data_IF_703447883993
#
_entry.id   IF_703447883993
#
_cell.length_a   1.000
_cell.length_b   1.000
_cell.length_c   1.000
_cell.angle_alpha   90.00
_cell.angle_beta   90.00
_cell.angle_gamma   90.00
#
_symmetry.space_group_name_H-M   'P 1'
#
loop_
_entity.id
_entity.type
_entity.pdbx_description
1 polymer ?
#
# COMPACT_ATOMS: atom_id res chain seq x y z
N UNK A 1 -11.43 6.38 -4.51
CA UNK A 1 -10.11 5.68 -3.34
C UNK A 1 -10.17 5.25 -2.44
N UNK A 2 -9.70 5.79 -1.08
CA UNK A 2 -9.77 5.75 0.04
C UNK A 2 -11.27 4.58 0.55
N UNK A 3 -12.33 4.99 0.29
CA UNK A 3 -13.58 4.61 0.37
C UNK A 3 -13.70 3.55 0.04
N UNK A 4 -13.46 3.12 -1.55
CA UNK A 4 -13.44 1.66 -1.55
C UNK A 4 -12.13 1.01 -0.61
N UNK A 5 -10.89 1.75 -0.38
CA UNK A 5 -10.11 0.85 0.35
C UNK A 5 -11.04 0.18 1.68
N UNK A 6 -11.66 1.02 2.60
CA UNK A 6 -12.44 0.92 3.73
C UNK A 6 -13.44 -0.42 3.76
N UNK A 7 -14.21 -0.36 2.28
CA UNK A 7 -14.67 -1.69 1.87
C UNK A 7 -13.82 -2.68 1.28
N UNK A 8 -12.17 -2.85 1.33
CA UNK A 8 -11.68 -3.33 0.97
C UNK A 8 -12.05 -4.31 -0.94
N UNK A 9 -12.47 -3.06 -1.57
CA UNK A 9 -13.01 -3.12 -2.63
C UNK A 9 -11.40 -2.57 -3.42
N UNK A 10 -10.41 -3.57 -3.75
CA UNK A 10 -9.03 -3.16 -3.80
C UNK A 10 -8.95 -3.10 -5.92
N UNK A 11 -9.44 -3.33 -6.22
CA UNK A 11 -9.34 -3.57 -7.77
C UNK A 11 -9.99 -2.09 -7.81
N UNK A 12 -11.03 -1.77 -7.54
CA UNK A 12 -11.45 -0.28 -7.49
C UNK A 12 -10.80 1.00 -7.08
N UNK A 13 -10.44 0.55 -5.88
CA UNK A 13 -9.67 1.34 -5.00
C UNK A 13 -7.83 1.84 -5.97
N UNK A 14 -7.53 0.60 -6.35
CA UNK A 14 -6.48 0.98 -7.50
C UNK A 14 -7.15 1.43 -8.60
N UNK A 15 -7.91 1.26 -9.54
CA UNK A 15 -8.79 2.44 -10.75
C UNK A 15 -8.55 3.68 -10.50
N UNK A 16 -9.04 4.33 -9.19
CA UNK A 16 -9.21 5.65 -8.82
C UNK A 16 -7.83 5.80 -8.30
N UNK A 17 -6.89 5.25 -7.96
CA UNK A 17 -5.75 5.70 -7.70
C UNK A 17 -4.85 5.59 -8.78
N UNK A 18 -4.86 5.20 -10.04
CA UNK A 18 -4.65 5.20 -11.15
C UNK A 18 -5.05 6.66 -11.63
N UNK A 19 -6.28 6.68 -11.70
CA UNK A 19 -6.83 8.19 -11.99
C UNK A 19 -5.99 9.33 -11.40
N UNK A 20 -5.97 9.19 -10.35
CA UNK A 20 -5.00 10.01 -9.58
C UNK A 20 -3.86 10.40 -9.43
N UNK A 21 -3.34 9.38 -10.02
CA UNK A 21 -1.59 9.34 -10.36
C UNK A 21 -1.52 10.15 -11.44
N UNK A 22 -2.57 10.31 -12.63
CA UNK A 22 -2.36 10.36 -14.01
C UNK A 22 -2.91 11.64 -14.16
N UNK A 23 -3.92 12.13 -13.40
CA UNK A 23 -5.11 13.46 -13.51
C UNK A 23 -4.26 14.45 -12.43
N UNK A 24 -3.96 14.37 -11.16
CA UNK A 24 -4.05 15.19 -10.64
C UNK A 24 -2.71 15.80 -10.00
N UNK A 25 -2.49 16.90 -9.72
CA UNK A 25 -1.35 17.78 -9.55
C UNK A 25 -0.55 17.44 -7.95
N UNK A 26 -1.53 16.90 -6.90
CA UNK A 26 -0.49 16.99 -5.69
C UNK A 26 0.57 16.20 -5.53
N UNK A 27 0.69 14.81 -5.87
CA UNK A 27 1.77 13.84 -5.66
C UNK A 27 1.55 13.10 -6.97
N UNK A 28 2.03 12.85 -7.60
CA UNK A 28 2.56 11.65 -8.25
C UNK A 28 3.02 10.18 -8.09
N UNK A 29 4.23 10.97 -6.76
CA UNK A 29 4.85 9.54 -5.52
C UNK A 29 4.32 9.22 -5.03
N UNK A 30 3.07 10.04 -4.40
CA UNK A 30 2.25 9.36 -3.15
C UNK A 30 1.12 8.31 -3.99
N UNK A 31 0.53 8.33 -5.25
CA UNK A 31 -0.38 8.18 -5.74
C UNK A 31 0.45 6.82 -6.55
N UNK A 32 1.41 6.90 -7.25
CA UNK A 32 2.40 5.59 -7.76
C UNK A 32 2.56 4.91 -6.66
N UNK A 33 2.86 5.20 -5.78
CA UNK A 33 3.08 3.89 -4.14
C UNK A 33 1.65 3.26 -3.92
N UNK A 34 0.65 4.43 -3.87
CA UNK A 34 -0.89 3.67 -3.32
C UNK A 34 -1.35 2.70 -4.38
N UNK A 35 -1.16 3.34 -5.69
CA UNK A 35 -1.36 2.01 -6.27
C UNK A 35 -0.89 0.52 -6.55
N UNK A 36 0.58 0.92 -6.22
CA UNK A 36 1.41 -0.21 -5.94
C UNK A 36 0.96 -1.24 -4.92
N UNK A 37 0.74 -0.80 -3.57
CA UNK A 37 0.18 -1.67 -2.65
C UNK A 37 -1.08 -1.87 -2.20
N UNK A 38 -2.21 -1.30 -3.28
CA UNK A 38 -3.66 -1.65 -3.96
C UNK A 38 -3.87 -3.24 -4.91
N UNK A 39 -2.74 -2.54 -5.77
CA UNK A 39 -2.38 -3.85 -6.67
C UNK A 39 -2.02 -4.85 -6.08
N UNK A 40 -1.30 -5.15 -5.01
CA UNK A 40 -0.13 -6.39 -4.09
C UNK A 40 -1.64 -6.50 -2.83
N UNK A 41 -2.37 -5.75 -2.72
CA UNK A 41 -3.45 -6.33 -1.83
C UNK A 41 -4.77 -7.27 -2.87
N UNK A 42 -4.39 -6.95 -3.89
CA UNK A 42 -5.73 -7.73 -4.55
C UNK A 42 -5.16 -8.84 -5.08
N UNK A 43 -5.44 -10.37 -4.76
CA UNK A 43 -4.57 -11.42 -5.17
C UNK A 43 -5.33 -11.91 -6.57
N UNK A 44 -6.37 -11.55 -7.30
CA UNK A 44 -6.97 -11.86 -8.47
C UNK A 44 -6.06 -10.59 -9.98
N UNK A 45 -5.36 -9.96 -9.15
CA UNK A 45 -4.31 -9.39 -10.73
C UNK A 45 -3.44 -10.08 -11.00
N UNK A 46 -3.55 -10.10 -12.61
CA UNK A 46 -2.83 -11.03 -13.41
C UNK A 46 -1.14 -10.07 -13.77
N UNK A 47 0.14 -10.96 -13.50
CA UNK A 47 1.41 -10.58 -13.08
C UNK A 47 1.66 -9.39 -12.42
N UNK A 48 1.09 -9.28 -11.20
CA UNK A 48 0.91 -8.70 -9.88
C UNK A 48 2.44 -8.16 -9.32
N UNK A 49 2.85 -8.86 -9.24
CA UNK A 49 3.97 -8.96 -8.91
C UNK A 49 5.00 -7.58 -9.76
N UNK A 50 5.03 -8.24 -10.89
CA UNK A 50 5.47 -7.30 -12.11
C UNK A 50 5.38 -5.71 -12.25
N UNK A 51 4.04 -5.85 -12.07
CA UNK A 51 3.32 -4.57 -11.64
C UNK A 51 3.36 -3.46 -10.77
N UNK A 52 3.54 -3.99 -9.57
CA UNK A 52 4.21 -4.01 -8.37
C UNK A 52 5.29 -3.22 -8.35
N UNK A 53 6.54 -4.62 -8.69
CA UNK A 53 7.53 -3.50 -8.75
C UNK A 53 7.63 -2.61 -10.29
N UNK A 54 7.35 -2.49 -10.65
CA UNK A 54 7.57 -1.87 -12.05
C UNK A 54 6.84 -0.05 -11.53
N UNK A 55 5.73 -0.34 -10.59
CA UNK A 55 5.09 0.48 -9.91
C UNK A 55 6.48 1.25 -8.92
N UNK A 56 6.86 0.79 -8.31
CA UNK A 56 7.81 0.78 -7.06
C UNK A 56 9.52 1.58 -7.38
N UNK A 57 9.45 1.03 -8.55
CA UNK A 57 11.32 1.59 -8.82
C UNK A 57 10.67 2.86 -9.78
N UNK A 58 9.40 3.30 -9.68
CA UNK A 58 9.31 5.09 -10.18
C UNK A 58 9.21 6.00 -9.01
N UNK A 59 8.79 5.32 -7.60
CA UNK A 59 8.39 6.19 -6.73
C UNK A 59 9.28 7.48 -6.08
N UNK A 60 10.92 6.73 -6.39
CA UNK A 60 11.97 7.36 -5.93
C UNK A 60 11.96 8.93 -6.66
N UNK A 61 12.00 8.45 -7.63
CA UNK A 61 12.09 8.94 -9.28
C UNK A 61 10.83 10.40 -9.23
N UNK A 62 9.98 9.88 -8.83
CA UNK A 62 8.33 10.48 -9.15
C UNK A 62 8.23 11.60 -7.85
N UNK A 63 9.00 11.75 -6.81
CA UNK A 63 9.87 12.65 -5.65
C UNK A 63 9.87 14.60 -6.21
N UNK A 64 9.21 15.08 -5.56
CA UNK A 64 8.67 16.39 -5.64
C UNK A 64 9.57 17.46 -4.17
N UNK A 65 10.59 18.50 -4.44
CA UNK A 65 10.81 19.25 -3.63
C UNK A 65 10.24 20.55 -3.44
N UNK A 66 9.62 20.84 -2.65
CA UNK A 66 9.22 21.94 -2.73
C UNK A 66 10.27 23.13 -1.17
N UNK A 67 10.83 24.53 -1.60
CA UNK A 67 11.85 24.69 -1.11
C UNK A 67 12.79 23.87 -0.17
N UNK A 68 13.02 23.10 -1.17
CA UNK A 68 14.41 22.18 -1.01
C UNK A 68 14.05 20.98 -0.28
N UNK A 69 12.70 20.89 0.01
CA UNK A 69 12.68 19.67 1.62
C UNK A 69 10.88 18.87 0.50
N UNK A 70 11.31 17.64 0.89
CA UNK A 70 10.25 16.61 0.19
C UNK A 70 9.22 16.62 1.05
N UNK A 71 8.17 16.30 0.69
CA UNK A 71 7.08 16.24 1.12
C UNK A 71 6.82 15.28 2.31
N UNK A 72 6.62 14.95 3.61
CA UNK A 72 6.54 13.80 4.25
C UNK A 72 5.88 12.51 3.93
N UNK A 73 4.82 12.74 3.51
CA UNK A 73 4.05 11.35 2.74
C UNK A 73 4.88 11.13 1.51
N UNK A 74 5.85 11.87 0.81
CA UNK A 74 6.21 11.56 -0.22
C UNK A 74 7.56 10.61 -0.25
N UNK A 75 8.67 11.14 1.29
CA UNK A 75 9.72 10.58 2.03
C UNK A 75 9.07 9.18 2.34
N UNK A 76 8.15 8.68 3.25
CA UNK A 76 7.46 8.16 3.55
C UNK A 76 7.21 6.64 2.47
N UNK A 77 6.83 7.04 1.18
CA UNK A 77 6.13 6.43 0.08
C UNK A 77 7.99 6.03 -0.71
N UNK A 78 8.62 6.84 -0.89
CA UNK A 78 10.01 6.17 -1.02
C UNK A 78 10.70 5.32 -0.25
N UNK A 79 10.76 5.62 0.91
CA UNK A 79 11.52 4.67 1.97
C UNK A 79 10.78 3.14 1.67
N UNK A 80 9.53 3.19 1.95
CA UNK A 80 8.50 1.98 1.67
C UNK A 80 9.06 1.60 0.48
N UNK A 81 8.70 1.79 -0.68
CA UNK A 81 9.24 1.44 -2.04
C UNK A 81 10.77 0.86 -1.88
N UNK A 82 12.02 1.69 -1.43
CA UNK A 82 13.12 1.37 -1.53
C UNK A 82 13.28 -0.30 -0.95
N UNK A 83 12.52 0.51 0.68
CA UNK A 83 12.41 -0.99 1.53
C UNK A 83 12.00 -2.60 0.81
N UNK A 84 10.96 -2.60 0.01
CA UNK A 84 10.32 -3.41 -0.96
C UNK A 84 11.00 -3.75 -2.05
N UNK A 85 11.80 -2.77 -2.88
CA UNK A 85 12.80 -3.30 -3.50
C UNK A 85 14.13 -4.38 -3.29
N UNK A 86 14.42 -4.12 -1.81
CA UNK A 86 15.31 -4.86 -1.27
C UNK A 86 14.86 -6.07 -0.56
N UNK A 87 13.93 -5.75 0.20
CA UNK A 87 13.48 -7.36 1.13
C UNK A 87 12.50 -8.11 0.05
N UNK A 88 11.59 -7.45 -1.08
CA UNK A 88 10.76 -8.29 -1.81
C UNK A 88 9.20 -8.04 -1.31
N UNK A 89 9.35 -7.65 -0.03
CA UNK A 89 8.19 -7.75 0.61
C UNK A 89 6.95 -6.09 1.11
N UNK A 90 5.93 -6.58 0.56
CA UNK A 90 4.79 -5.18 0.44
C UNK A 90 3.57 -5.97 1.63
N UNK A 91 4.45 -6.75 3.01
CA UNK A 91 3.14 -6.91 3.86
C UNK A 91 2.50 -5.81 4.65
N UNK A 92 0.98 -6.09 4.34
CA UNK A 92 0.28 -5.28 5.16
C UNK A 92 0.45 -3.57 4.63
N UNK A 93 1.00 -3.50 3.73
CA UNK A 93 1.52 -1.83 3.17
C UNK A 93 0.61 -1.41 2.78
N UNK A 94 -0.91 -1.50 2.17
CA UNK A 94 -1.93 -1.20 2.40
C UNK A 94 -2.79 -0.32 3.01
N UNK A 95 -2.98 -1.28 4.57
CA UNK A 95 -3.48 -1.09 5.68
C UNK A 95 -2.66 0.33 6.65
N UNK A 96 -1.03 -0.20 6.73
CA UNK A 96 0.17 0.88 7.17
C UNK A 96 -0.64 2.61 6.26
N UNK A 97 -0.85 2.30 5.21
CA UNK A 97 -1.19 3.50 4.61
C UNK A 97 -2.23 3.85 5.24
N UNK A 98 -3.54 3.03 5.10
CA UNK A 98 -4.47 3.72 5.56
C UNK A 98 -4.70 4.13 7.27
N UNK A 99 -3.72 3.80 8.08
CA UNK A 99 -3.18 3.88 9.49
C UNK A 99 -2.39 5.61 9.44
N UNK A 100 -1.40 5.61 8.05
CA UNK A 100 -0.74 6.98 8.14
C UNK A 100 -2.16 7.95 7.71
N UNK A 101 -2.93 7.78 6.37
CA UNK A 101 -4.06 8.50 6.26
C UNK A 101 -5.26 9.19 7.06
N UNK A 102 -5.27 8.22 8.59
CA UNK A 102 -6.32 8.12 9.47
C UNK A 102 -7.64 7.41 9.05
N UNK A 103 -6.80 6.52 8.60
CA UNK A 103 -8.69 5.89 7.51
C UNK A 103 -9.15 4.73 8.91
N UNK A 104 -8.07 4.68 9.92
CA UNK A 104 -9.00 3.89 10.97
C UNK A 104 -9.75 4.44 11.70
N UNK A 105 -9.31 6.12 12.14
CA UNK A 105 -9.84 7.02 12.31
C UNK A 105 -11.76 7.16 12.13
N UNK A 106 -11.82 7.54 10.78
CA UNK A 106 -12.61 7.53 9.89
C UNK A 106 -14.04 5.94 9.87
N UNK A 107 -13.12 5.08 10.16
CA UNK A 107 -13.90 3.64 10.23
C UNK A 107 -14.42 3.49 11.90
N UNK A 108 -13.74 4.14 12.35
CA UNK A 108 -13.94 3.63 14.28
C UNK A 108 -14.67 3.51 14.62
N UNK A 109 -16.34 3.76 14.24
CA UNK A 109 -17.58 3.85 14.73
C UNK A 109 -18.33 2.49 14.02
N UNK A 110 -17.94 2.00 12.78
CA UNK A 110 -18.43 0.92 12.20
C UNK A 110 -17.39 -0.29 11.94
N UNK A 111 -17.78 -1.27 12.55
CA UNK A 111 -17.46 -2.14 13.42
C UNK A 111 -17.43 -3.69 11.82
N UNK A 112 -18.52 -3.16 11.39
CA UNK A 112 -18.47 -3.93 9.96
C UNK A 112 -17.70 -3.65 8.49
N UNK A 113 -16.53 -2.34 8.99
CA UNK A 113 -15.68 -2.03 8.14
C UNK A 113 -14.08 -2.77 9.04
N UNK A 114 -14.01 -2.88 10.15
CA UNK A 114 -13.32 -2.55 11.21
C UNK A 114 -12.92 -4.37 11.14
N UNK A 115 -14.05 -4.88 11.48
CA UNK A 115 -13.84 -6.20 11.75
C UNK A 115 -12.76 -7.28 10.32
N UNK A 116 -13.42 -7.20 9.11
CA UNK A 116 -12.79 -7.63 8.48
C UNK A 116 -11.76 -7.34 8.30
N UNK A 117 -11.31 -6.03 8.33
CA UNK A 117 -9.55 -5.89 8.23
C UNK A 117 -8.77 -6.72 9.36
N UNK A 118 -9.19 -6.40 10.25
CA UNK A 118 -8.70 -7.48 11.35
C UNK A 118 -8.46 -8.83 11.15
N UNK A 119 -9.43 -9.52 10.29
CA UNK A 119 -9.28 -10.72 9.92
C UNK A 119 -8.12 -10.63 9.30
N UNK A 120 -8.09 -9.81 7.85
CA UNK A 120 -7.09 -9.59 6.80
C UNK A 120 -5.73 -9.76 7.35
N UNK A 121 -5.47 -8.80 8.72
CA UNK A 121 -4.53 -8.75 9.51
C UNK A 121 -3.74 -9.82 9.74
N UNK A 122 -4.58 -10.72 10.66
CA UNK A 122 -4.58 -11.57 11.45
C UNK A 122 -4.12 -13.09 10.62
N UNK A 123 -4.85 -13.23 9.27
CA UNK A 123 -4.41 -14.09 8.43
C UNK A 123 -3.68 -14.27 7.53
N UNK A 124 -2.85 -12.99 7.55
CA UNK A 124 -1.66 -12.53 6.76
C UNK A 124 -0.05 -12.34 7.87
N UNK A 125 -0.89 -11.90 8.79
CA UNK A 125 0.00 -12.43 10.36
C UNK A 125 0.96 -13.59 10.53
N UNK A 126 -0.47 -14.51 10.28
CA UNK A 126 -0.45 -16.02 10.01
C UNK A 126 0.39 -16.93 9.34
N UNK A 127 0.11 -16.59 8.14
CA UNK A 127 1.26 -17.07 6.98
C UNK A 127 2.29 -16.82 7.42
N UNK A 128 2.72 -15.20 7.52
CA UNK A 128 4.14 -14.54 7.88
C UNK A 128 4.90 -15.71 8.93
N UNK A 129 4.50 -15.69 10.12
CA UNK A 129 4.69 -16.82 11.04
C UNK A 129 5.19 -18.27 10.37
N UNK A 130 3.95 -18.84 10.21
CA UNK A 130 4.26 -20.15 8.68
C UNK A 130 5.74 -20.70 7.87
N UNK A 131 5.80 -19.48 7.08
CA UNK A 131 6.59 -18.97 6.17
C UNK A 131 8.28 -19.30 6.82
N UNK A 132 7.93 -18.15 8.01
CA UNK A 132 9.71 -17.63 8.81
C UNK A 132 9.71 -18.39 9.61
N UNK A 133 8.50 -18.86 10.32
CA UNK A 133 8.81 -19.95 11.65
C UNK A 133 9.41 -21.82 10.88
N UNK A 134 9.32 -21.84 9.84
CA UNK A 134 9.97 -23.25 9.02
C UNK A 134 11.62 -23.31 8.76
N UNK A 135 11.86 -21.89 9.22
CA UNK A 135 13.49 -21.88 8.56
C UNK A 135 14.53 -22.05 9.99
N UNK A 136 13.67 -22.11 11.66
CA UNK A 136 14.72 -22.17 12.59
C UNK A 136 15.04 -23.18 13.14
N UNK A 137 14.84 -24.49 12.24
CA UNK A 137 14.53 -25.95 12.47
C UNK A 137 15.67 -27.42 11.90
N UNK A 138 16.45 -26.51 11.34
CA UNK A 138 17.97 -27.05 10.44
C UNK A 138 19.29 -26.74 11.12
#
# INVERSE_FOLDING_TARGET
MFAYSYLRQWAHAANYAKRLRDDSRWSKCVYTYTLAILINADENVPRRAEAVEHLLKMVPDSRVRIAGKSLPFEKFCALKASRFLKTGSLLLAHYEFLYLWNGFAVMAANTKLIEPILEDIDATWGRFHKENGGTVLQ
#
